data_IF_696751491000
#
_entry.id   IF_696751491000
#
_cell.length_a   1.000
_cell.length_b   1.000
_cell.length_c   1.000
_cell.angle_alpha   90.00
_cell.angle_beta   90.00
_cell.angle_gamma   90.00
#
_symmetry.space_group_name_H-M   'P 1'
#
loop_
_entity.id
_entity.type
_entity.pdbx_description
1 polymer ?
#
# COMPACT_ATOMS: atom_id res chain seq x y z
N UNK A 1 12.34 -6.93 10.62
CA UNK A 1 13.00 -5.35 10.85
C UNK A 1 14.30 -5.25 10.11
N UNK A 2 15.15 -4.17 9.47
CA UNK A 2 16.03 -4.05 9.04
C UNK A 2 17.08 -3.93 9.87
N UNK A 3 18.16 -4.89 9.56
CA UNK A 3 19.06 -4.90 11.19
C UNK A 3 20.26 -3.19 11.12
N UNK A 4 20.35 -3.00 10.63
CA UNK A 4 20.62 -1.23 10.40
C UNK A 4 20.08 -0.71 11.41
N UNK A 5 18.26 -0.73 11.10
CA UNK A 5 17.44 0.15 12.15
C UNK A 5 17.43 -0.53 13.28
N UNK A 6 17.49 -1.93 13.44
CA UNK A 6 17.42 -2.33 14.83
C UNK A 6 18.46 -1.80 16.04
N UNK A 7 19.66 -2.26 14.67
CA UNK A 7 20.74 -1.21 15.78
C UNK A 7 21.20 0.12 15.97
N UNK A 8 20.05 0.55 15.57
CA UNK A 8 20.47 2.17 15.78
C UNK A 8 19.34 2.60 17.29
N UNK A 9 18.32 1.42 17.13
CA UNK A 9 17.40 1.86 18.02
C UNK A 9 17.42 2.33 20.11
N UNK A 10 18.74 1.69 19.99
CA UNK A 10 19.11 2.09 21.27
C UNK A 10 19.55 3.71 21.49
N UNK A 11 20.63 4.05 20.68
CA UNK A 11 20.86 5.53 20.25
C UNK A 11 20.03 6.34 19.57
N UNK A 12 18.95 5.91 19.28
CA UNK A 12 17.97 7.27 18.87
C UNK A 12 17.38 7.66 20.06
N UNK A 13 16.72 5.86 21.22
CA UNK A 13 16.08 5.92 22.51
C UNK A 13 16.93 7.16 23.31
N UNK A 14 18.32 6.69 23.79
CA UNK A 14 18.93 7.82 24.59
C UNK A 14 19.12 9.41 23.98
N UNK A 15 19.16 9.18 22.31
CA UNK A 15 18.48 11.20 22.17
C UNK A 15 17.40 11.21 22.86
N UNK A 16 16.72 10.59 22.32
CA UNK A 16 15.10 11.11 22.81
C UNK A 16 15.04 11.41 24.31
N UNK A 17 15.65 10.45 24.79
CA UNK A 17 15.32 10.60 26.53
C UNK A 17 16.37 11.59 26.89
N UNK A 18 17.23 12.70 26.18
CA UNK A 18 18.26 13.37 26.66
C UNK A 18 17.39 14.57 26.33
N UNK A 19 16.36 14.98 25.38
CA UNK A 19 15.96 15.89 24.43
C UNK A 19 15.05 16.89 25.58
N UNK A 20 15.38 17.77 26.08
CA UNK A 20 14.44 19.16 26.62
C UNK A 20 13.20 18.98 26.76
N UNK A 21 12.73 18.93 25.44
CA UNK A 21 11.30 18.60 24.39
C UNK A 21 10.60 17.75 24.98
N UNK A 22 11.34 16.24 25.49
CA UNK A 22 11.02 14.83 25.17
C UNK A 22 9.39 14.73 25.78
N UNK A 23 8.74 15.64 26.64
CA UNK A 23 7.70 15.72 26.54
C UNK A 23 6.67 16.01 25.80
N UNK A 24 7.03 16.68 24.75
CA UNK A 24 5.87 17.22 23.72
C UNK A 24 6.02 15.86 22.26
N UNK A 25 6.94 15.17 22.62
CA UNK A 25 7.24 13.82 21.48
C UNK A 25 6.23 13.36 21.57
N UNK A 26 4.90 13.13 20.71
CA UNK A 26 3.97 12.14 20.97
C UNK A 26 4.27 11.22 20.20
N UNK A 27 5.27 10.47 19.35
CA UNK A 27 5.27 9.51 18.30
C UNK A 27 6.54 10.04 17.55
N UNK A 28 7.45 8.67 17.35
CA UNK A 28 8.40 8.40 16.09
C UNK A 28 7.79 7.47 15.72
N UNK A 29 8.17 7.93 14.63
CA UNK A 29 8.16 6.72 13.13
C UNK A 29 9.39 6.43 12.10
N UNK A 30 9.81 5.24 12.27
CA UNK A 30 10.97 5.21 11.12
C UNK A 30 10.36 4.56 9.68
N UNK A 31 10.29 4.94 8.99
CA UNK A 31 10.12 4.82 7.03
C UNK A 31 11.44 4.11 6.38
N UNK A 32 11.47 3.06 5.47
CA UNK A 32 12.31 2.37 4.89
C UNK A 32 12.23 2.68 3.71
N UNK A 33 13.03 2.91 2.44
CA UNK A 33 13.00 2.91 1.30
C UNK A 33 14.24 2.09 0.58
N UNK A 34 14.32 1.43 -0.28
CA UNK A 34 15.85 0.79 -0.84
C UNK A 34 16.68 1.40 -0.54
N UNK A 35 17.53 2.78 -0.43
CA UNK A 35 18.49 3.88 -0.30
C UNK A 35 18.10 4.63 0.83
N UNK A 36 16.76 4.73 0.69
CA UNK A 36 16.57 6.43 2.62
C UNK A 36 15.73 5.41 3.28
N UNK A 37 16.60 5.50 4.45
CA UNK A 37 15.66 5.75 5.48
C UNK A 37 14.97 7.10 6.15
N UNK A 38 13.63 7.47 6.43
CA UNK A 38 13.35 8.70 7.19
C UNK A 38 13.67 8.14 9.03
N UNK A 39 13.54 9.23 9.72
CA UNK A 39 13.26 9.53 11.32
C UNK A 39 12.06 10.76 11.03
N UNK A 40 10.82 10.31 11.49
CA UNK A 40 9.38 11.10 11.15
C UNK A 40 9.42 11.59 13.31
N UNK A 41 9.30 12.36 13.70
CA UNK A 41 9.47 12.95 14.91
C UNK A 41 8.05 13.92 15.06
N UNK A 42 6.95 13.61 15.38
CA UNK A 42 5.45 14.04 15.72
C UNK A 42 5.77 14.77 17.17
N UNK A 43 4.90 16.24 16.77
CA UNK A 43 5.50 17.22 18.73
C UNK A 43 4.13 17.66 18.24
N UNK A 44 3.38 17.74 19.77
CA UNK A 44 2.52 18.49 20.24
C UNK A 44 2.58 19.70 20.51
N UNK A 45 3.97 20.28 20.97
CA UNK A 45 4.37 21.61 21.40
C UNK A 45 5.64 22.08 20.34
N UNK A 46 6.11 22.61 20.60
CA UNK A 46 7.32 23.62 19.40
C UNK A 46 8.30 22.97 20.05
N UNK A 47 9.15 22.34 19.44
CA UNK A 47 10.46 21.69 19.73
C UNK A 47 11.50 22.88 20.06
N UNK A 48 12.42 23.22 21.13
CA UNK A 48 13.13 24.31 20.93
C UNK A 48 14.68 24.02 20.10
N UNK A 49 15.10 24.44 19.56
CA UNK A 49 16.69 24.81 18.27
C UNK A 49 17.44 23.84 18.75
N UNK A 50 17.75 23.96 20.14
CA UNK A 50 18.87 22.98 20.52
C UNK A 50 18.39 21.50 20.55
N UNK A 51 17.35 20.95 20.46
CA UNK A 51 16.77 19.63 20.54
C UNK A 51 16.41 19.31 19.09
N UNK A 52 16.04 20.48 18.05
CA UNK A 52 16.18 20.26 16.93
C UNK A 52 17.61 19.99 16.27
N UNK A 53 17.66 20.85 16.88
CA UNK A 53 19.70 20.60 16.28
C UNK A 53 20.02 19.36 16.87
N UNK A 54 20.27 18.45 17.49
CA UNK A 54 20.63 17.18 18.11
C UNK A 54 19.94 15.81 17.13
N UNK A 55 18.59 16.32 17.20
CA UNK A 55 17.65 15.23 16.19
C UNK A 55 18.18 15.23 14.66
N UNK A 56 18.86 16.54 14.45
CA UNK A 56 18.95 17.02 13.32
C UNK A 56 20.71 16.31 12.80
N UNK A 57 21.48 16.24 13.74
CA UNK A 57 22.91 15.63 14.10
C UNK A 57 23.02 14.46 14.50
N UNK A 58 22.19 13.16 14.85
CA UNK A 58 21.62 12.25 14.64
C UNK A 58 21.31 11.52 13.61
N UNK A 59 20.43 12.63 12.54
CA UNK A 59 19.73 12.13 11.35
C UNK A 59 21.16 12.11 10.29
N UNK A 60 21.93 13.39 10.42
CA UNK A 60 22.88 13.21 9.13
C UNK A 60 24.09 12.19 10.11
N UNK A 61 24.58 12.12 11.06
CA UNK A 61 25.77 10.73 11.53
C UNK A 61 24.49 9.84 11.13
N UNK A 62 23.38 9.16 10.97
CA UNK A 62 22.74 7.99 10.24
C UNK A 62 22.88 7.99 8.40
N UNK A 63 23.17 9.08 8.27
CA UNK A 63 22.11 9.20 6.84
C UNK A 63 21.36 9.06 6.63
N UNK A 64 19.76 9.49 7.57
CA UNK A 64 18.73 9.86 7.68
C UNK A 64 18.12 10.77 6.89
N UNK A 65 17.06 11.07 6.26
CA UNK A 65 16.23 12.71 6.13
C UNK A 65 14.72 12.45 7.62
N UNK A 66 15.30 13.83 8.27
CA UNK A 66 14.96 13.71 9.44
C UNK A 66 13.45 14.87 9.15
N UNK A 67 12.26 14.34 9.24
CA UNK A 67 10.99 15.00 8.95
C UNK A 67 10.15 15.15 10.75
N UNK A 68 9.84 16.32 10.87
CA UNK A 68 9.12 16.65 11.79
C UNK A 68 7.57 16.88 11.40
N UNK A 69 6.19 17.07 12.20
CA UNK A 69 5.25 17.10 12.00
C UNK A 69 4.81 17.57 13.53
N UNK A 70 4.11 18.46 13.52
CA UNK A 70 4.03 19.60 14.36
C UNK A 70 2.28 19.22 14.56
N UNK A 71 1.14 19.05 13.62
CA UNK A 71 0.13 18.61 13.56
C UNK A 71 -0.53 17.96 12.57
N UNK A 72 -1.59 18.17 11.68
CA UNK A 72 -2.14 17.11 10.40
C UNK A 72 -0.89 16.83 9.64
N UNK A 73 -1.17 16.09 8.72
CA UNK A 73 -0.08 15.51 7.62
C UNK A 73 0.34 16.51 6.83
N UNK A 74 -0.82 17.37 6.47
CA UNK A 74 -0.19 19.04 6.09
C UNK A 74 0.90 19.30 6.64
N UNK A 75 1.20 19.72 7.66
CA UNK A 75 2.32 20.24 8.29
C UNK A 75 3.61 19.00 8.38
N UNK A 76 3.80 18.42 7.61
CA UNK A 76 4.94 17.41 7.54
C UNK A 76 6.11 18.00 6.80
N UNK A 77 7.48 18.25 7.42
CA UNK A 77 8.44 18.92 6.99
C UNK A 77 9.90 17.99 7.32
N UNK A 78 10.65 17.89 6.40
CA UNK A 78 11.95 17.32 6.07
C UNK A 78 12.62 19.00 6.52
N UNK A 79 13.70 18.74 7.61
CA UNK A 79 14.28 19.37 7.63
C UNK A 79 16.00 18.89 8.36
N UNK A 80 16.53 18.16 7.82
CA UNK A 80 17.88 17.61 7.29
C UNK A 80 18.48 18.47 6.63
N UNK A 81 17.49 18.72 5.38
CA UNK A 81 17.57 19.44 4.16
C UNK A 81 16.72 19.99 3.47
N UNK A 82 17.08 21.48 3.17
CA UNK A 82 15.83 22.63 3.20
C UNK A 82 15.02 22.29 1.84
N UNK A 83 15.67 21.46 0.86
CA UNK A 83 15.58 21.29 -0.70
C UNK A 83 15.31 19.90 -0.93
N UNK A 84 15.56 19.45 0.21
CA UNK A 84 15.43 17.87 0.06
C UNK A 84 14.34 17.15 -0.70
N UNK A 85 14.63 16.12 -1.58
CA UNK A 85 13.87 15.34 -2.01
C UNK A 85 12.33 14.99 -0.79
N UNK A 86 11.39 15.31 -0.49
CA UNK A 86 10.35 15.03 0.07
C UNK A 86 9.49 12.86 0.18
N UNK A 87 10.41 12.35 -0.23
CA UNK A 87 9.98 10.89 -0.63
C UNK A 87 10.92 9.81 -0.35
N UNK A 88 10.80 8.78 -0.30
CA UNK A 88 11.28 7.70 -0.27
C UNK A 88 10.94 6.70 -1.47
N UNK A 89 11.68 5.71 -1.81
CA UNK A 89 11.61 5.04 -2.84
C UNK A 89 11.81 3.61 -2.54
N UNK A 90 11.00 2.95 -3.40
CA UNK A 90 11.60 1.28 -3.23
C UNK A 90 10.52 0.78 -4.52
N UNK A 91 11.58 -0.52 -4.90
CA UNK A 91 11.23 -1.22 -6.17
C UNK A 91 10.64 -2.37 -6.07
N UNK A 92 9.73 -2.74 -6.99
CA UNK A 92 9.46 -4.39 -7.54
C UNK A 92 10.06 -4.31 -8.76
N UNK A 93 11.35 -5.17 -8.54
CA UNK A 93 12.17 -5.22 -9.65
C UNK A 93 11.88 -6.09 -10.69
N UNK A 94 10.95 -7.70 -10.07
CA UNK A 94 10.57 -8.40 -10.94
C UNK A 94 9.49 -7.60 -12.11
N UNK A 95 9.05 -6.72 -12.06
CA UNK A 95 7.84 -5.94 -12.79
C UNK A 95 8.31 -4.55 -13.30
N UNK A 96 10.00 -4.10 -13.06
CA UNK A 96 10.52 -3.07 -13.64
C UNK A 96 9.74 -1.87 -13.12
N UNK A 97 9.36 -1.50 -11.26
CA UNK A 97 8.10 -0.67 -11.28
C UNK A 97 8.98 0.45 -9.96
N UNK A 98 9.22 1.37 -9.93
CA UNK A 98 9.71 2.06 -8.94
C UNK A 98 8.49 3.01 -8.21
N UNK A 99 8.05 2.43 -7.17
CA UNK A 99 7.41 3.82 -5.96
C UNK A 99 8.10 5.21 -5.52
N UNK A 100 7.50 6.28 -5.50
CA UNK A 100 8.09 7.10 -4.70
C UNK A 100 6.91 7.37 -3.97
N UNK A 101 7.28 7.22 -2.16
CA UNK A 101 6.68 7.48 -1.05
C UNK A 101 6.73 8.31 -0.54
N UNK A 102 5.54 8.86 0.46
CA UNK A 102 5.97 9.61 1.70
C UNK A 102 6.09 8.57 3.11
N UNK A 103 6.89 9.46 4.33
CA UNK A 103 7.18 8.51 5.39
C UNK A 103 5.52 8.36 5.98
N UNK A 104 4.60 8.95 5.89
CA UNK A 104 3.44 8.97 6.63
C UNK A 104 2.46 7.67 5.71
N UNK A 105 2.71 7.57 4.47
CA UNK A 105 2.34 6.44 3.95
C UNK A 105 2.17 5.04 3.99
N UNK A 106 1.46 4.32 4.08
CA UNK A 106 1.44 2.96 4.26
C UNK A 106 1.97 2.12 3.68
N UNK A 107 3.06 1.29 3.70
CA UNK A 107 3.66 0.70 2.63
C UNK A 107 4.42 -1.10 3.17
N UNK A 108 4.36 -2.03 2.74
CA UNK A 108 4.24 -3.24 3.17
C UNK A 108 5.22 -3.46 3.88
N UNK A 109 5.80 -3.70 5.38
CA UNK A 109 7.08 -3.51 5.89
C UNK A 109 8.00 -4.76 5.71
N UNK A 110 8.02 -5.84 4.78
CA UNK A 110 8.74 -6.61 4.16
C UNK A 110 8.78 -6.61 2.98
N UNK A 111 9.94 -5.73 2.34
CA UNK A 111 9.79 -5.74 0.91
C UNK A 111 10.22 -7.15 0.15
N UNK A 112 10.87 -7.88 0.68
CA UNK A 112 11.15 -9.45 -0.16
C UNK A 112 9.63 -9.72 -0.31
N UNK A 113 8.84 -10.36 1.17
CA UNK A 113 7.85 -10.52 0.97
C UNK A 113 6.70 -10.01 0.20
N UNK A 114 6.43 -8.50 0.49
CA UNK A 114 6.10 -7.54 -0.56
C UNK A 114 6.09 -8.11 -2.14
N UNK A 115 7.25 -8.13 -2.28
CA UNK A 115 7.82 -8.45 -4.26
C UNK A 115 7.03 -10.08 -4.19
N UNK A 116 7.35 -10.59 -3.64
CA UNK A 116 6.64 -12.12 -3.78
C UNK A 116 4.83 -12.49 -3.68
N UNK A 117 4.72 -11.46 -3.00
CA UNK A 117 3.24 -11.11 -2.78
C UNK A 117 1.98 -10.67 -4.16
N UNK A 118 3.39 -9.94 -4.69
CA UNK A 118 2.33 -9.26 -5.78
C UNK A 118 2.90 -10.04 -7.25
N UNK A 119 4.55 -10.76 -7.03
CA UNK A 119 4.55 -11.72 -8.18
C UNK A 119 3.27 -12.90 -7.95
N UNK A 120 3.20 -13.37 -6.67
CA UNK A 120 1.89 -14.64 -6.63
C UNK A 120 0.65 -13.90 -7.04
N UNK A 121 0.00 -13.26 -6.78
CA UNK A 121 -1.03 -12.15 -7.34
C UNK A 121 -1.57 -12.44 -8.69
N UNK A 122 -0.16 -11.86 -9.45
CA UNK A 122 -0.34 -11.67 -11.16
C UNK A 122 -0.47 -13.23 -11.67
N UNK A 123 0.92 -14.28 -10.40
CA UNK A 123 0.29 -15.62 -10.91
C UNK A 123 -0.94 -16.04 -10.96
N UNK A 124 -1.52 -15.64 -9.93
CA UNK A 124 -3.02 -16.60 -10.08
C UNK A 124 -4.12 -15.91 -10.64
N UNK A 125 -3.61 -14.43 -11.39
CA UNK A 125 -4.90 -13.55 -11.66
C UNK A 125 -4.48 -14.44 -13.44
N UNK A 126 -3.63 -14.68 -13.90
CA UNK A 126 -3.27 -15.00 -15.21
C UNK A 126 -3.17 -13.98 -16.00
N UNK A 127 -3.26 -12.98 -16.41
CA UNK A 127 -3.60 -11.56 -16.58
C UNK A 127 -2.83 -11.90 -18.43
N UNK A 128 -3.77 -11.82 -19.28
CA UNK A 128 -3.68 -11.76 -20.59
C UNK A 128 -3.51 -10.04 -20.86
N UNK A 129 -2.84 -10.10 -22.17
CA UNK A 129 -2.60 -8.79 -22.57
C UNK A 129 -4.21 -8.31 -23.31
N UNK A 130 -4.20 -7.06 -22.77
CA UNK A 130 -5.54 -5.99 -23.18
C UNK A 130 -6.36 -6.42 -22.34
N UNK A 131 -6.28 -7.07 -21.36
CA UNK A 131 -7.54 -7.01 -20.03
C UNK A 131 -7.72 -6.29 -19.33
N UNK A 132 -8.68 -5.80 -18.66
CA UNK A 132 -9.04 -4.88 -18.31
C UNK A 132 -9.22 -5.66 -16.43
N UNK A 133 -8.28 -4.77 -15.66
CA UNK A 133 -8.22 -4.92 -14.34
C UNK A 133 -8.82 -3.60 -13.34
N UNK A 134 -9.74 -4.64 -12.41
CA UNK A 134 -10.19 -3.50 -11.14
C UNK A 134 -9.02 -3.74 -9.89
N UNK A 135 -8.62 -3.06 -9.24
CA UNK A 135 -7.51 -2.85 -8.17
C UNK A 135 -8.59 -2.04 -6.58
N UNK A 136 -9.11 -2.72 -5.67
CA UNK A 136 -9.54 -1.77 -4.83
C UNK A 136 -8.74 -2.53 -3.49
N UNK A 137 -8.92 -0.66 -2.96
CA UNK A 137 -7.75 -0.23 -1.69
C UNK A 137 -6.44 -0.43 -2.67
N UNK A 138 -6.23 0.37 -3.59
CA UNK A 138 -4.99 0.28 -4.12
C UNK A 138 -3.88 1.26 -3.66
N UNK A 139 -3.88 1.60 -2.42
CA UNK A 139 -3.31 2.60 -1.91
C UNK A 139 -2.37 3.52 -3.07
N UNK A 140 -0.95 3.04 -2.82
CA UNK A 140 -0.33 4.09 -3.85
C UNK A 140 0.25 3.28 -4.99
N UNK A 141 -0.66 2.44 -5.56
CA UNK A 141 -0.25 1.24 -6.78
C UNK A 141 0.58 0.32 -6.53
N UNK A 142 0.64 -0.29 -5.20
CA UNK A 142 1.60 -1.06 -4.93
C UNK A 142 0.96 -2.78 -6.04
N UNK A 143 -0.13 -3.09 -5.95
CA UNK A 143 -0.49 -4.18 -6.80
C UNK A 143 -1.09 -3.55 -8.12
N UNK A 144 -1.00 -2.05 -8.41
CA UNK A 144 -2.02 -1.75 -9.77
C UNK A 144 -0.84 -1.84 -10.50
N UNK A 145 0.21 -1.08 -10.53
CA UNK A 145 1.34 -1.10 -11.62
C UNK A 145 2.11 -2.31 -12.03
N UNK A 146 2.54 -3.52 -10.73
CA UNK A 146 2.40 -4.34 -11.47
C UNK A 146 1.47 -5.20 -12.41
N UNK A 147 -0.10 -5.69 -11.65
CA UNK A 147 -0.71 -5.67 -13.38
C UNK A 147 -0.93 -4.83 -14.50
N UNK A 148 -0.64 -3.51 -14.40
CA UNK A 148 -0.61 -2.50 -15.72
C UNK A 148 0.53 -3.10 -16.47
N UNK A 149 1.78 -3.47 -15.96
CA UNK A 149 2.62 -4.68 -16.39
C UNK A 149 2.07 -5.81 -17.56
N UNK A 150 1.84 -6.46 -16.41
CA UNK A 150 1.00 -7.73 -17.07
C UNK A 150 -0.01 -7.44 -18.32
N UNK A 151 -0.84 -6.84 -18.10
CA UNK A 151 -1.93 -6.40 -18.99
C UNK A 151 -1.53 -5.56 -20.30
N UNK A 152 -0.43 -5.06 -20.06
CA UNK A 152 0.33 -4.50 -21.15
C UNK A 152 -0.22 -2.64 -21.92
N UNK A 153 0.17 -2.42 -23.22
CA UNK A 153 0.06 -0.97 -23.66
C UNK A 153 -1.93 -1.12 -23.87
N UNK A 154 -2.12 -2.10 -23.80
CA UNK A 154 -3.36 -2.42 -24.71
C UNK A 154 -4.54 -2.61 -23.74
N UNK A 155 -3.98 -3.27 -22.78
CA UNK A 155 -5.01 -3.23 -21.23
C UNK A 155 -5.28 -1.92 -20.24
N UNK A 156 -6.03 -2.26 -19.30
CA UNK A 156 -6.02 -1.22 -18.27
C UNK A 156 -6.46 -1.59 -17.08
N UNK A 157 -5.81 -0.48 -16.29
CA UNK A 157 -5.46 -0.99 -14.55
C UNK A 157 -6.17 0.24 -14.52
N UNK A 158 -7.52 -0.25 -13.47
CA UNK A 158 -8.47 0.76 -12.64
C UNK A 158 -7.87 0.75 -11.14
N UNK A 159 -7.21 1.66 -10.55
CA UNK A 159 -7.18 1.47 -9.19
C UNK A 159 -8.57 2.31 -8.19
N UNK A 160 -8.68 1.98 -7.45
CA UNK A 160 -9.82 2.68 -6.15
C UNK A 160 -8.90 3.11 -4.88
N UNK A 161 -9.39 3.78 -4.19
CA UNK A 161 -8.98 4.13 -3.09
C UNK A 161 -9.61 5.28 -2.13
N UNK A 162 -9.42 5.48 -0.97
CA UNK A 162 -10.48 6.36 -0.49
C UNK A 162 -9.62 7.79 -0.33
N UNK A 163 -8.63 7.61 0.02
CA UNK A 163 -7.43 8.63 -0.03
C UNK A 163 -7.28 9.55 -0.84
N UNK A 164 -7.48 10.85 -1.69
CA UNK A 164 -7.64 11.46 -2.55
C UNK A 164 -5.39 11.52 -2.59
N UNK A 165 -5.02 11.71 -1.47
CA UNK A 165 -3.35 11.84 -1.19
C UNK A 165 -2.32 10.14 -2.29
N UNK A 166 -3.70 9.86 -1.73
CA UNK A 166 -2.83 7.98 -2.39
C UNK A 166 -2.83 7.72 -3.96
N UNK A 167 -4.40 8.56 -3.84
CA UNK A 167 -4.80 8.17 -5.61
C UNK A 167 -3.52 8.99 -6.28
N UNK A 168 -3.77 10.30 -5.68
CA UNK A 168 -2.45 11.25 -6.40
C UNK A 168 -1.31 11.07 -6.46
N UNK A 169 -0.53 9.62 -5.41
CA UNK A 169 0.63 9.36 -5.44
C UNK A 169 0.80 7.66 -6.17
N UNK A 170 -0.26 7.65 -6.31
CA UNK A 170 -0.36 6.23 -7.34
C UNK A 170 -0.19 6.72 -8.67
N UNK A 171 -0.92 7.64 -9.49
CA UNK A 171 -0.81 8.29 -10.35
C UNK A 171 0.23 8.99 -10.77
N UNK A 172 0.65 9.64 -9.80
CA UNK A 172 2.38 10.29 -9.95
C UNK A 172 3.50 8.90 -10.34
N UNK A 173 3.18 7.67 -9.75
CA UNK A 173 3.68 6.30 -9.67
C UNK A 173 3.79 6.08 -10.89
N UNK A 174 2.35 5.94 -11.25
CA UNK A 174 1.97 5.63 -12.67
C UNK A 174 2.62 6.42 -13.80
N UNK A 175 2.39 7.36 -13.96
CA UNK A 175 3.41 9.12 -14.71
C UNK A 175 5.14 8.45 -14.39
N UNK A 176 5.15 8.26 -13.63
CA UNK A 176 7.25 7.93 -13.06
C UNK A 176 7.20 6.18 -14.15
N UNK A 177 6.98 5.82 -14.05
CA UNK A 177 7.23 4.16 -14.78
C UNK A 177 6.10 4.10 -16.15
N UNK A 178 5.94 5.35 -16.62
CA UNK A 178 5.41 5.67 -18.04
C UNK A 178 4.02 4.32 -18.32
N UNK A 179 3.34 4.23 -17.19
CA UNK A 179 2.39 3.57 -17.47
C UNK A 179 0.77 4.17 -17.41
N UNK A 180 0.54 4.44 -18.80
CA UNK A 180 -0.34 5.44 -19.16
C UNK A 180 -2.29 4.88 -19.28
N UNK A 181 -1.72 3.43 -19.04
CA UNK A 181 -2.88 2.87 -19.16
C UNK A 181 -3.56 2.22 -17.79
N UNK A 182 -2.98 2.44 -16.30
CA UNK A 182 -3.35 2.87 -15.40
C UNK A 182 -3.93 4.55 -15.13
N UNK A 183 -5.08 3.85 -14.39
CA UNK A 183 -5.77 5.26 -13.52
C UNK A 183 -6.57 5.30 -12.48
N UNK A 184 -6.16 6.21 -11.64
CA UNK A 184 -6.90 5.74 -10.07
C UNK A 184 -8.17 6.77 -9.73
N UNK A 185 -9.15 6.52 -9.44
CA UNK A 185 -10.06 7.11 -8.32
C UNK A 185 -10.05 7.33 -7.09
N UNK A 186 -10.34 8.65 -6.42
CA UNK A 186 -11.36 8.70 -5.35
C UNK A 186 -12.14 8.49 -4.93
N UNK A 187 -12.46 7.00 -3.93
CA UNK A 187 -13.85 6.53 -3.94
C UNK A 187 -13.67 5.70 -2.23
N UNK A 188 -14.52 6.25 -1.48
CA UNK A 188 -14.86 5.56 -0.05
C UNK A 188 -15.78 4.23 -0.60
N UNK A 189 -15.01 3.09 -0.30
CA UNK A 189 -15.65 1.74 -1.35
C UNK A 189 -17.22 1.00 -0.33
N UNK A 190 -17.36 2.15 1.11
CA UNK A 190 -18.34 1.81 1.97
C UNK A 190 -19.67 2.93 1.56
N UNK A 191 -19.44 3.77 0.47
CA UNK A 191 -20.45 4.54 0.10
C UNK A 191 -21.39 3.96 -1.23
N UNK A 192 -21.95 4.39 -1.72
CA UNK A 192 -22.70 4.07 -3.07
C UNK A 192 -21.36 4.78 -4.34
N UNK A 193 -21.42 4.04 -5.49
CA UNK A 193 -20.52 4.33 -5.95
C UNK A 193 -20.43 3.97 -7.78
N UNK A 194 -22.12 3.57 -7.49
CA UNK A 194 -22.59 3.27 -9.24
C UNK A 194 -22.51 4.23 -9.93
N UNK A 195 -22.68 5.58 -9.82
CA UNK A 195 -22.59 6.64 -10.64
C UNK A 195 -21.36 7.06 -11.51
N UNK A 196 -20.22 6.03 -10.90
CA UNK A 196 -18.48 6.16 -11.15
C UNK A 196 -18.74 5.58 -12.45
N UNK A 197 -18.46 6.48 -12.95
CA UNK A 197 -18.23 5.23 -14.95
C UNK A 197 -17.02 4.35 -15.21
N UNK A 198 -16.57 4.15 -13.86
CA UNK A 198 -15.33 2.72 -13.74
C UNK A 198 -15.99 2.04 -13.10
N UNK A 199 -17.74 1.92 -12.16
CA UNK A 199 -17.63 1.22 -11.75
C UNK A 199 -18.72 0.17 -12.98
N UNK A 200 -19.18 0.49 -13.71
CA UNK A 200 -19.98 0.39 -15.10
C UNK A 200 -19.07 -0.57 -16.21
N UNK A 201 -17.87 -0.39 -16.02
CA UNK A 201 -17.16 -1.09 -17.84
C UNK A 201 -16.95 -2.02 -17.33
N UNK A 202 -17.32 -2.62 -16.56
CA UNK A 202 -16.70 -4.15 -17.00
C UNK A 202 -15.37 -4.66 -17.09
N UNK A 203 -14.68 -5.97 -15.95
CA UNK A 203 -13.29 -5.57 -15.86
C UNK A 203 -13.04 -8.04 -15.90
N UNK A 204 -12.18 -8.01 -16.47
CA UNK A 204 -11.89 -9.84 -16.70
C UNK A 204 -11.41 -10.02 -15.35
N UNK A 205 -10.71 -9.43 -14.56
CA UNK A 205 -9.92 -9.71 -13.11
C UNK A 205 -10.44 -8.55 -12.17
N UNK A 206 -10.46 -8.68 -11.00
CA UNK A 206 -10.65 -8.15 -9.80
C UNK A 206 -9.23 -8.47 -8.71
N UNK A 207 -8.36 -7.20 -8.13
CA UNK A 207 -7.71 -7.75 -7.10
C UNK A 207 -8.49 -7.00 -6.24
N UNK A 208 -8.19 -7.63 -4.76
CA UNK A 208 -9.02 -6.77 -3.66
C UNK A 208 -8.03 -6.70 -2.01
N UNK A 209 -7.60 -5.39 -1.55
CA UNK A 209 -6.51 -5.88 -0.70
C UNK A 209 -7.04 -4.89 0.36
N UNK A 210 -7.75 -5.14 1.37
CA UNK A 210 -8.99 -4.38 2.15
C UNK A 210 -7.26 -3.97 3.56
N UNK A 211 -8.28 -3.13 4.49
CA UNK A 211 -8.21 -2.77 5.62
C UNK A 211 -8.73 -4.29 6.50
N UNK A 212 -8.38 -4.42 7.68
CA UNK A 212 -8.13 -5.11 8.32
C UNK A 212 -9.57 -5.50 8.89
N UNK A 213 -10.79 -4.54 8.65
CA UNK A 213 -12.11 -4.57 8.60
C UNK A 213 -12.88 -5.88 7.45
N UNK A 214 -11.81 -5.97 6.52
CA UNK A 214 -12.55 -7.23 5.08
C UNK A 214 -13.03 -5.49 4.50
N UNK A 215 -13.87 -6.39 3.16
CA UNK A 215 -14.46 -5.59 2.48
C UNK A 215 -15.82 -5.86 2.13
N UNK A 216 -16.66 -6.04 3.49
CA UNK A 216 -17.91 -7.00 3.20
C UNK A 216 -18.80 -5.99 2.51
N UNK A 217 -19.45 -5.09 2.14
CA UNK A 217 -19.92 -3.87 1.77
C UNK A 217 -19.98 -3.85 0.12
N UNK A 218 -18.63 -3.63 -0.11
CA UNK A 218 -17.94 -4.57 -1.30
C UNK A 218 -18.53 -5.83 -2.40
N UNK A 219 -18.45 -6.30 -1.40
CA UNK A 219 -19.01 -8.10 -2.26
C UNK A 219 -19.96 -8.19 -2.71
N UNK A 220 -21.08 -7.47 -2.23
CA UNK A 220 -22.55 -7.02 -2.77
C UNK A 220 -22.30 -6.51 -4.35
N UNK A 221 -21.04 -6.16 -4.39
CA UNK A 221 -21.20 -5.42 -5.74
C UNK A 221 -20.25 -6.44 -6.93
N UNK A 222 -19.30 -6.98 -6.61
CA UNK A 222 -18.48 -7.60 -7.27
C UNK A 222 -19.20 -8.67 -8.21
N UNK A 223 -20.33 -8.70 -8.47
CA UNK A 223 -20.86 -9.73 -9.48
C UNK A 223 -21.15 -8.43 -10.68
N UNK A 224 -21.45 -7.12 -10.47
CA UNK A 224 -21.51 -6.55 -11.58
C UNK A 224 -20.50 -5.68 -12.00
N UNK A 225 -19.06 -5.86 -11.54
CA UNK A 225 -17.95 -6.22 -12.67
C UNK A 225 -17.40 -6.73 -13.26
N UNK A 226 -18.81 -8.05 -13.63
CA UNK A 226 -18.04 -8.77 -14.18
C UNK A 226 -16.86 -9.97 -14.48
N UNK A 227 -16.30 -9.60 -13.67
CA UNK A 227 -14.52 -10.46 -12.91
C UNK A 227 -14.76 -11.44 -13.32
N UNK A 228 -14.08 -12.39 -13.90
CA UNK A 228 -13.99 -14.23 -14.07
C UNK A 228 -12.87 -14.08 -12.80
N UNK A 229 -11.97 -13.76 -12.54
CA UNK A 229 -11.22 -13.63 -11.32
C UNK A 229 -10.84 -13.21 -10.80
N UNK A 230 -10.77 -13.65 -8.99
CA UNK A 230 -10.32 -12.34 -8.44
C UNK A 230 -9.60 -13.26 -7.33
N UNK A 231 -8.36 -12.03 -7.03
CA UNK A 231 -7.28 -12.12 -6.26
C UNK A 231 -7.82 -10.88 -5.20
N UNK A 232 -7.77 -12.01 -3.28
CA UNK A 232 -8.16 -11.59 -2.46
C UNK A 232 -7.12 -11.35 -1.31
N UNK A 233 -6.48 -10.43 -1.48
CA UNK A 233 -5.31 -10.25 0.06
C UNK A 233 -6.02 -9.91 1.36
N UNK A 234 -5.60 -10.59 2.32
CA UNK A 234 -6.00 -10.19 4.14
C UNK A 234 -5.21 -10.09 4.85
N UNK A 235 -4.73 -8.97 5.63
CA UNK A 235 -3.81 -9.23 6.78
C UNK A 235 -5.27 -10.08 8.12
N UNK A 236 -6.20 -10.33 7.68
CA UNK A 236 -7.49 -10.77 8.94
C UNK A 236 -8.01 -12.07 8.15
N UNK A 237 -7.53 -13.38 8.70
CA UNK A 237 -8.21 -14.40 7.98
C UNK A 237 -9.66 -14.81 7.94
N UNK A 238 -10.14 -13.97 9.22
CA UNK A 238 -11.05 -14.16 10.10
C UNK A 238 -12.11 -13.63 8.66
N UNK A 239 -12.28 -12.04 8.49
CA UNK A 239 -12.63 -11.63 7.20
C UNK A 239 -12.44 -11.76 5.92
N UNK A 240 -11.36 -12.57 5.60
CA UNK A 240 -11.57 -13.02 4.15
C UNK A 240 -12.27 -14.26 4.16
N UNK A 241 -12.55 -15.22 5.46
CA UNK A 241 -13.72 -15.85 5.61
C UNK A 241 -14.95 -15.78 5.00
N UNK A 242 -15.58 -14.34 5.65
CA UNK A 242 -16.13 -14.01 6.36
C UNK A 242 -17.04 -13.39 4.68
N UNK A 243 -15.54 -12.43 4.11
CA UNK A 243 -16.15 -12.23 2.26
C UNK A 243 -16.53 -13.23 1.85
N UNK A 244 -15.31 -14.25 1.47
CA UNK A 244 -15.46 -15.15 0.47
C UNK A 244 -16.75 -16.01 0.56
N UNK A 245 -17.40 -15.80 2.03
CA UNK A 245 -18.48 -16.58 1.53
C UNK A 245 -19.44 -15.78 0.93
N UNK A 246 -20.02 -14.53 0.79
CA UNK A 246 -20.36 -13.31 0.21
C UNK A 246 -20.14 -13.99 -1.29
N UNK A 247 -19.02 -14.51 -1.71
CA UNK A 247 -18.22 -14.29 -3.06
C UNK A 247 -18.64 -15.93 -3.39
N UNK A 248 -19.06 -16.71 -2.70
CA UNK A 248 -19.47 -17.89 -3.23
C UNK A 248 -20.87 -18.28 -3.21
N UNK A 249 -21.64 -17.05 -3.11
CA UNK A 249 -23.08 -16.81 -2.98
C UNK A 249 -23.35 -16.39 -4.30
N UNK A 250 -22.34 -15.79 -4.78
CA UNK A 250 -22.09 -14.93 -5.83
C UNK A 250 -21.84 -15.76 -7.10
N UNK A 251 -21.70 -16.89 -6.76
CA UNK A 251 -20.98 -18.00 -8.04
C UNK A 251 -19.58 -18.27 -7.82
N UNK A 252 -19.03 -17.59 -7.36
CA UNK A 252 -17.38 -17.94 -7.24
C UNK A 252 -17.33 -19.14 -6.46
N UNK A 253 -15.90 -19.80 -6.90
CA UNK A 253 -15.32 -21.14 -6.51
C UNK A 253 -13.79 -20.55 -5.51
N UNK A 254 -13.46 -20.41 -4.52
CA UNK A 254 -12.24 -20.94 -3.81
C UNK A 254 -11.24 -22.14 -4.60
N UNK A 255 -10.64 -21.56 -5.53
CA UNK A 255 -9.47 -22.23 -6.38
C UNK A 255 -7.80 -22.54 -5.32
N UNK A 256 -7.62 -21.53 -5.17
CA UNK A 256 -5.98 -21.28 -4.37
C UNK A 256 -6.04 -20.64 -3.57
N UNK A 257 -5.99 -20.58 -2.16
CA UNK A 257 -5.24 -20.29 -0.96
C UNK A 257 -3.81 -19.99 -0.14
N UNK A 258 -2.79 -19.28 -0.13
CA UNK A 258 -1.90 -19.28 0.47
C UNK A 258 -1.60 -18.40 1.62
N UNK A 259 -0.44 -18.55 2.72
CA UNK A 259 -0.55 -18.00 3.61
C UNK A 259 1.06 -17.19 3.58
N UNK A 260 1.27 -16.04 3.84
CA UNK A 260 2.66 -15.16 4.19
C UNK A 260 3.13 -14.77 5.44
N UNK A 261 3.88 -14.85 5.76
CA UNK A 261 4.80 -14.33 7.21
C UNK A 261 5.21 -12.77 6.57
N UNK A 262 4.42 -12.11 6.36
CA UNK A 262 4.62 -10.44 6.42
C UNK A 262 5.57 -9.79 7.73
N UNK A 263 4.62 -10.44 8.65
CA UNK A 263 5.12 -9.76 10.34
C UNK A 263 5.52 -10.77 11.39
N UNK A 264 6.73 -11.06 10.53
CA UNK A 264 7.62 -12.44 11.74
C UNK A 264 7.77 -11.54 12.65
N UNK A 265 7.92 -12.59 13.74
CA UNK A 265 7.32 -12.76 15.31
C UNK A 265 6.13 -12.43 15.59
N UNK A 266 5.40 -12.13 14.78
CA UNK A 266 3.57 -11.52 15.25
C UNK A 266 2.81 -12.58 15.36
N UNK A 267 1.48 -12.67 15.72
CA UNK A 267 0.60 -13.61 15.49
C UNK A 267 -0.39 -13.24 13.89
N UNK A 268 -0.04 -12.23 13.84
CA UNK A 268 -0.29 -11.49 12.46
C UNK A 268 0.29 -12.34 11.05
N UNK A 269 -0.64 -12.90 10.08
CA UNK A 269 -0.62 -13.39 9.08
C UNK A 269 -1.09 -12.68 7.95
N UNK A 270 -0.49 -12.71 6.72
CA UNK A 270 -1.12 -12.22 5.29
C UNK A 270 -1.16 -13.40 4.17
N UNK A 271 -3.05 -13.62 3.88
CA UNK A 271 -3.76 -14.89 3.18
C UNK A 271 -3.83 -13.83 1.85
N UNK A 272 -3.61 -14.88 0.97
CA UNK A 272 -3.82 -14.57 -0.52
C UNK A 272 -4.64 -15.79 -1.34
N UNK A 273 -5.71 -15.30 -1.83
CA UNK A 273 -7.32 -16.04 -2.51
C UNK A 273 -7.21 -16.13 -3.62
N UNK A 274 -7.34 -17.00 -4.37
CA UNK A 274 -8.25 -17.03 -5.81
C UNK A 274 -9.44 -17.49 -5.78
N UNK A 275 -10.08 -16.75 -6.18
CA UNK A 275 -11.50 -17.23 -6.63
C UNK A 275 -12.23 -16.52 -8.24
N UNK A 276 -12.81 -17.89 -8.74
CA UNK A 276 -12.84 -17.79 -10.35
C UNK A 276 -14.52 -18.19 -10.32
N UNK A 277 -15.25 -17.59 -11.40
CA UNK A 277 -16.52 -17.52 -11.77
C UNK A 277 -16.49 -18.82 -11.97
N UNK A 278 -17.82 -19.50 -11.26
CA UNK A 278 -18.57 -20.31 -12.28
C UNK A 278 -18.82 -20.61 -12.96
N UNK A 279 -18.32 -21.28 -14.47
CA UNK A 279 -18.71 -21.31 -15.84
C UNK A 279 -20.34 -22.08 -15.51
N UNK A 280 -21.39 -21.17 -15.80
CA UNK A 280 -22.68 -21.96 -16.43
C UNK A 280 -22.21 -23.26 -17.49
N UNK A 281 -22.24 -24.00 -17.38
CA UNK A 281 -22.48 -25.19 -18.33
C UNK A 281 -23.75 -25.22 -19.47
N UNK A 282 -24.28 -24.17 -20.18
CA UNK A 282 -24.88 -24.21 -20.71
C UNK A 282 -25.18 -25.67 -21.74
N UNK A 283 -25.90 -26.54 -21.03
CA UNK A 283 -26.39 -28.13 -21.21
C UNK A 283 -27.21 -27.62 -22.92
#
# INVERSE_FOLDING_TARGET
MDKKLSDSLPELRNLLQSLKGKAHIGHVELAKGDYETSLLVRHIEKLNNADVNQLRQFALHKGWQLYLQPKGPESLRRIDEEQGAMRLHYALNAFDVNFAFSPLDFTQVNATVNEQMVQLACELLQLQQGERVLDLFCGLGNFSLPLARCVGAKGQVVGVEASEEMVQRATDNAKRNNLVQASFFSQDLTKDFSHHSWANQGFDALLIDPPRAGAYEIMQYVPNFGAKRIVYVSCNPATLARDAGVLVQHGYQLKKAAVMDMFTHTEHVESIALFEKIQEIND
#
